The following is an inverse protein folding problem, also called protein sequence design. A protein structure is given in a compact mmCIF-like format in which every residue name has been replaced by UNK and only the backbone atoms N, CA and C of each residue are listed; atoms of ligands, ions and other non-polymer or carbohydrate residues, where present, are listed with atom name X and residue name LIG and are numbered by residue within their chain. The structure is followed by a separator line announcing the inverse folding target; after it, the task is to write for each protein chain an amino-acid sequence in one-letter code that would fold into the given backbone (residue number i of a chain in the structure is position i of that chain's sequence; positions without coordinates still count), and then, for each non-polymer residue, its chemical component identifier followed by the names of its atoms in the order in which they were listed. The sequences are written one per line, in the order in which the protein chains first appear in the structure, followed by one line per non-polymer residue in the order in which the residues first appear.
data_IF_041249061538
#
_entry.id   IF_041249061538
#
_cell.length_a   1.000
_cell.length_b   1.000
_cell.length_c   1.000
_cell.angle_alpha   90.00
_cell.angle_beta   90.00
_cell.angle_gamma   90.00
#
_symmetry.space_group_name_H-M   'P 1'
#
loop_
_entity.id
_entity.type
_entity.pdbx_description
1 polymer ?
#
# COMPACT_ATOMS: atom_id res chain seq x y z
N UNK A 1 13.95 -1.18 19.80
CA UNK A 1 12.17 -1.47 19.06
C UNK A 1 12.65 -2.94 19.44
N UNK A 2 10.36 -3.12 20.23
CA UNK A 2 10.19 -4.43 19.93
C UNK A 2 10.82 -5.10 18.78
N UNK A 3 10.48 -6.46 18.61
CA UNK A 3 10.62 -7.78 17.58
C UNK A 3 9.45 -7.86 16.94
N UNK A 4 8.05 -7.39 17.67
CA UNK A 4 7.05 -7.20 17.07
C UNK A 4 7.13 -6.16 16.14
N UNK A 5 7.61 -4.99 16.48
CA UNK A 5 7.50 -3.70 15.68
C UNK A 5 8.42 -3.80 14.39
N UNK A 6 9.39 -4.94 14.87
CA UNK A 6 10.54 -4.98 13.90
C UNK A 6 9.83 -5.44 12.28
N UNK A 7 9.08 -6.44 12.76
CA UNK A 7 8.20 -7.58 11.85
C UNK A 7 7.23 -6.69 11.31
N UNK A 8 6.10 -6.26 12.49
CA UNK A 8 4.73 -5.37 11.93
C UNK A 8 5.64 -4.39 10.65
N UNK A 9 6.56 -3.38 10.87
CA UNK A 9 7.25 -3.06 9.90
C UNK A 9 7.60 -3.88 8.54
N UNK A 10 8.51 -4.82 8.48
CA UNK A 10 8.56 -5.41 7.52
C UNK A 10 7.74 -5.82 6.62
N UNK A 11 6.31 -6.07 7.35
CA UNK A 11 5.17 -6.71 6.68
C UNK A 11 4.41 -5.35 6.26
N UNK A 12 4.01 -4.47 6.84
CA UNK A 12 4.31 -3.47 6.20
C UNK A 12 4.64 -3.08 4.90
N UNK A 13 5.78 -2.72 4.93
CA UNK A 13 6.65 -2.40 4.06
C UNK A 13 6.00 -3.44 3.06
N UNK A 14 6.49 -4.70 3.37
CA UNK A 14 5.84 -6.04 1.61
C UNK A 14 4.52 -5.13 0.88
N UNK A 15 3.44 -5.36 1.94
CA UNK A 15 2.23 -4.78 1.76
C UNK A 15 2.15 -3.47 0.64
N UNK A 16 2.65 -2.33 1.08
CA UNK A 16 3.02 -1.53 0.01
C UNK A 16 3.44 -1.53 -0.67
N UNK A 17 4.35 -2.33 -0.88
CA UNK A 17 5.46 -2.58 -2.35
C UNK A 17 4.32 -2.88 -3.67
N UNK A 18 3.73 -3.38 -3.38
CA UNK A 18 2.91 -4.17 -4.68
C UNK A 18 2.32 -2.92 -5.08
N UNK A 19 2.64 -3.04 -6.48
CA UNK A 19 2.15 -2.08 -7.39
C UNK A 19 0.71 -2.49 -7.62
N UNK A 20 -0.46 -1.76 -7.34
CA UNK A 20 -1.72 -1.70 -7.73
C UNK A 20 -1.91 -1.59 -9.13
N UNK A 21 -1.22 -0.28 -9.56
CA UNK A 21 -1.06 -0.17 -11.11
C UNK A 21 -0.86 -1.07 -11.84
N UNK A 22 0.24 -1.65 -11.67
CA UNK A 22 0.33 -2.84 -12.43
C UNK A 22 -0.44 -4.07 -12.17
N UNK A 23 -0.81 -4.69 -11.21
CA UNK A 23 -1.67 -5.14 -10.55
C UNK A 23 -3.18 -5.26 -11.66
N UNK A 24 -3.73 -4.31 -11.25
CA UNK A 24 -5.28 -3.70 -12.24
C UNK A 24 -4.65 -3.60 -13.88
N UNK A 25 -3.94 -3.06 -14.33
CA UNK A 25 -3.92 -3.25 -15.12
C UNK A 25 -3.73 -4.67 -16.14
N UNK A 26 -2.90 -5.64 -15.19
CA UNK A 26 -2.95 -7.26 -15.82
C UNK A 26 -3.81 -7.76 -15.50
N UNK A 27 -4.94 -7.50 -14.55
CA UNK A 27 -6.23 -7.77 -14.25
C UNK A 27 -7.38 -7.64 -15.11
N UNK A 28 -7.07 -6.25 -15.52
CA UNK A 28 -8.35 -5.75 -16.64
C UNK A 28 -7.86 -6.01 -18.49
N UNK A 29 -6.78 -6.86 -18.16
CA UNK A 29 -6.53 -6.63 -19.65
C UNK A 29 -5.89 -5.58 -20.34
N UNK A 30 -5.03 -4.45 -19.78
CA UNK A 30 -4.68 -3.49 -20.08
C UNK A 30 -3.21 -3.79 -20.34
N UNK A 31 -2.29 -2.47 -20.85
CA UNK A 31 -1.03 -2.66 -21.76
C UNK A 31 -0.72 -2.40 -20.13
N UNK A 32 0.82 -2.59 -20.34
CA UNK A 32 1.46 -2.35 -18.91
C UNK A 32 2.02 -0.90 -18.61
N UNK A 33 1.90 -0.61 -17.55
CA UNK A 33 1.76 0.88 -17.48
C UNK A 33 3.51 1.51 -17.03
N UNK A 34 4.16 0.36 -17.09
CA UNK A 34 5.56 0.62 -17.11
C UNK A 34 6.19 1.06 -18.54
N UNK A 35 5.40 0.63 -19.39
CA UNK A 35 6.15 0.58 -21.28
C UNK A 35 4.97 1.51 -21.75
N UNK A 36 3.82 1.80 -21.23
CA UNK A 36 2.81 2.66 -21.67
C UNK A 36 2.65 4.01 -21.18
N UNK A 37 1.90 5.12 -22.13
CA UNK A 37 1.89 6.64 -21.26
C UNK A 37 2.90 7.07 -20.78
N UNK A 38 3.02 7.43 -19.52
CA UNK A 38 4.25 8.43 -18.24
C UNK A 38 5.17 6.96 -18.08
N UNK A 39 5.06 5.87 -18.20
CA UNK A 39 6.10 5.24 -17.75
C UNK A 39 6.09 4.71 -16.75
N UNK A 40 5.02 5.62 -15.58
CA UNK A 40 4.91 5.52 -14.10
C UNK A 40 3.58 4.55 -13.87
N UNK A 41 3.84 3.45 -13.04
CA UNK A 41 2.57 2.58 -12.15
C UNK A 41 1.71 3.09 -11.22
N UNK A 42 1.32 4.57 -11.30
CA UNK A 42 0.57 5.08 -10.89
C UNK A 42 -1.03 5.42 -11.21
N UNK A 43 -2.21 5.48 -10.55
CA UNK A 43 -3.79 5.69 -10.89
C UNK A 43 -3.82 6.28 -12.13
N UNK A 44 -2.90 7.49 -12.47
CA UNK A 44 -2.76 8.64 -13.62
C UNK A 44 -2.69 8.34 -14.95
N UNK A 45 -1.82 7.28 -14.92
CA UNK A 45 -1.16 6.56 -16.02
C UNK A 45 -2.20 5.39 -16.28
N UNK A 46 -2.50 4.59 -15.62
CA UNK A 46 -4.05 3.54 -15.48
C UNK A 46 -5.11 4.15 -16.02
N UNK A 47 -5.55 5.99 -16.26
CA UNK A 47 -6.35 6.51 -16.47
C UNK A 47 -5.66 6.86 -18.18
N UNK A 48 -4.71 7.13 -18.30
CA UNK A 48 -4.22 7.83 -19.59
C UNK A 48 -4.21 6.27 -20.67
N UNK A 49 -3.82 5.28 -20.21
CA UNK A 49 -3.82 4.17 -21.17
C UNK A 49 -4.83 3.61 -21.19
N UNK A 50 -6.20 3.28 -20.06
CA UNK A 50 -6.87 2.80 -20.06
C UNK A 50 -8.28 3.25 -19.85
N UNK A 51 -9.13 2.91 -18.75
CA UNK A 51 -10.18 3.52 -18.32
C UNK A 51 -10.25 3.96 -16.84
N UNK A 52 -11.34 4.67 -16.88
CA UNK A 52 -11.51 5.62 -15.50
C UNK A 52 -11.70 4.43 -14.60
N UNK A 53 -12.43 3.10 -14.91
CA UNK A 53 -12.92 2.33 -13.63
C UNK A 53 -11.75 1.73 -12.98
N UNK A 54 -10.77 0.75 -13.96
CA UNK A 54 -9.64 0.73 -13.32
C UNK A 54 -8.36 1.81 -13.23
N UNK A 55 -8.49 3.04 -13.29
CA UNK A 55 -7.43 3.82 -12.86
C UNK A 55 -8.28 4.14 -11.17
N UNK A 56 -9.75 3.96 -11.10
CA UNK A 56 -10.28 4.45 -9.50
C UNK A 56 -9.56 3.42 -8.60
N UNK A 57 -10.00 1.64 -9.10
CA UNK A 57 -9.68 0.98 -8.87
C UNK A 57 -8.39 0.92 -7.85
N UNK A 58 -7.01 0.98 -8.96
CA UNK A 58 -5.75 1.30 -8.71
C UNK A 58 -5.38 2.57 -7.82
N UNK A 59 -6.39 3.61 -7.63
CA UNK A 59 -6.20 4.54 -6.44
C UNK A 59 -6.90 3.53 -5.16
N UNK A 60 -7.78 3.32 -5.75
CA UNK A 60 -8.64 2.84 -4.49
C UNK A 60 -7.83 1.57 -3.07
N UNK A 61 -6.92 0.50 -4.24
CA UNK A 61 -5.82 0.11 -3.56
C UNK A 61 -4.28 0.68 -3.34
N UNK A 62 -4.31 1.38 -3.54
CA UNK A 62 -2.95 2.31 -3.61
C UNK A 62 -3.34 3.11 -1.78
N UNK A 63 -4.51 3.61 -1.78
CA UNK A 63 -4.93 4.02 -0.66
C UNK A 63 -4.67 2.69 0.56
N UNK A 64 -5.54 1.84 0.21
CA UNK A 64 -5.99 0.63 1.08
C UNK A 64 -4.40 0.29 1.46
N UNK A 65 -3.81 -0.08 1.03
CA UNK A 65 -2.52 -1.02 1.42
C UNK A 65 -1.77 0.20 1.73
N UNK A 66 -1.94 1.62 1.98
CA UNK A 66 -1.22 2.19 3.08
C UNK A 66 -2.17 2.27 4.52
N UNK A 67 -3.34 2.66 3.98
CA UNK A 67 -4.56 3.18 5.24
C UNK A 67 -4.31 1.48 6.35
N UNK A 68 -4.18 0.69 5.51
CA UNK A 68 -4.84 -1.01 6.18
C UNK A 68 -3.50 -1.10 7.47
N UNK A 69 -2.23 -0.80 7.26
CA UNK A 69 -1.22 -1.06 8.01
C UNK A 69 -1.00 0.08 9.18
N UNK A 70 -1.34 1.06 8.73
CA UNK A 70 -0.99 2.21 9.83
C UNK A 70 -2.26 2.03 10.39
N UNK A 71 -3.64 1.68 10.17
CA UNK A 71 -4.74 1.65 11.28
C UNK A 71 -4.46 0.56 12.20
N UNK A 72 -3.77 -0.85 11.68
CA UNK A 72 -3.83 -1.42 12.30
C UNK A 72 -2.33 -1.20 13.26
N UNK A 73 -1.34 -0.75 13.17
CA UNK A 73 -0.52 0.06 14.03
C UNK A 73 -1.14 0.21 15.07
N UNK A 74 -1.98 1.38 14.59
CA UNK A 74 -2.49 2.39 15.95
C UNK A 74 -3.25 0.97 17.22
N UNK A 75 -4.06 -0.04 16.76
CA UNK A 75 -4.68 -0.45 17.45
C UNK A 75 -4.12 -1.74 17.99
N UNK A 76 -2.58 -2.02 17.17
CA UNK A 76 -1.57 -3.34 17.51
C UNK A 76 -0.52 -3.04 18.47
N UNK A 77 0.15 -1.65 17.65
CA UNK A 77 1.84 -1.59 17.89
C UNK A 77 1.64 -0.56 19.35
N UNK A 78 0.71 0.93 18.85
CA UNK A 78 0.83 1.80 19.56
C UNK A 78 0.33 1.30 20.87
N UNK A 79 -0.83 0.53 21.78
CA UNK A 79 -1.02 0.49 22.98
C UNK A 79 0.25 -0.53 23.86
N UNK A 80 1.04 -1.62 22.95
CA UNK A 80 2.23 -2.05 23.35
C UNK A 80 3.31 -1.39 23.32
N UNK A 81 3.35 -0.39 22.78
CA UNK A 81 4.82 0.80 23.19
C UNK A 81 4.15 1.63 24.29
N UNK A 82 3.33 1.73 24.45
CA UNK A 82 2.62 3.03 25.53
C UNK A 82 2.47 1.71 27.04
N UNK A 83 1.94 1.01 26.79
CA UNK A 83 2.47 -0.21 28.75
C UNK A 83 4.10 -0.34 28.63
N UNK A 84 4.74 -0.46 27.66
CA UNK A 84 6.31 -0.89 27.92
C UNK A 84 6.77 0.67 28.27
N UNK A 85 6.25 1.80 28.11
CA UNK A 85 6.72 3.23 27.84
C UNK A 85 5.98 3.36 29.94
N UNK A 86 5.13 2.87 30.14
CA UNK A 86 4.71 3.15 31.78
C UNK A 86 5.44 2.06 32.67
N UNK A 87 5.82 0.84 32.38
CA UNK A 87 6.21 0.38 33.02
C UNK A 87 7.68 0.34 33.27
N UNK A 88 8.43 0.85 32.40
CA UNK A 88 10.02 1.62 32.60
C UNK A 88 9.67 2.47 33.16
N UNK A 89 8.75 3.56 33.34
CA UNK A 89 8.80 4.82 34.24
C UNK A 89 8.60 4.21 36.00
#
# INVERSE_FOLDING_TARGET
MSLFALFYMLFAYLLGSISSAILICRLAGLPDPRQNGSHNPGATNVLRIGNRKSALAALIFDMLKGMIPVWAGYYLVYPTIKTKKIKNK
#
